data_IF_366311739591
#
_entry.id   IF_366311739591
#
_cell.length_a   1.000
_cell.length_b   1.000
_cell.length_c   1.000
_cell.angle_alpha   90.00
_cell.angle_beta   90.00
_cell.angle_gamma   90.00
#
_symmetry.space_group_name_H-M   'P 1'
#
loop_
_entity.id
_entity.type
_entity.pdbx_description
1 polymer ?
#
# COMPACT_ATOMS: atom_id res chain seq x y z
N UNK A 1 26.82 -8.21 -15.14
CA UNK A 1 25.46 -9.04 -14.41
C UNK A 1 26.08 -10.24 -13.61
N UNK A 2 25.50 -10.03 -12.40
CA UNK A 2 25.68 -11.36 -11.74
C UNK A 2 25.34 -12.59 -12.75
N UNK A 3 26.53 -13.72 -12.36
CA UNK A 3 25.92 -15.63 -13.05
C UNK A 3 25.17 -15.83 -12.67
N UNK A 4 24.85 -15.84 -11.16
CA UNK A 4 23.80 -16.47 -10.36
C UNK A 4 22.04 -15.85 -10.77
N UNK A 5 21.87 -15.00 -11.74
CA UNK A 5 20.75 -14.41 -12.33
C UNK A 5 20.21 -15.44 -13.06
N UNK A 6 18.80 -15.75 -13.30
CA UNK A 6 18.31 -16.62 -14.48
C UNK A 6 17.53 -16.05 -15.29
N UNK A 7 17.75 -16.16 -16.73
CA UNK A 7 17.39 -15.82 -18.06
C UNK A 7 16.35 -14.14 -18.14
N UNK A 8 15.35 -14.62 -16.93
CA UNK A 8 14.15 -13.95 -17.05
C UNK A 8 14.73 -12.65 -16.63
N UNK A 9 15.48 -12.54 -15.27
CA UNK A 9 15.52 -11.19 -14.86
C UNK A 9 16.08 -10.49 -15.01
N UNK A 10 17.53 -11.12 -16.44
CA UNK A 10 18.64 -10.43 -17.15
C UNK A 10 17.37 -10.02 -18.36
N UNK A 11 16.52 -10.31 -18.52
CA UNK A 11 16.00 -9.83 -19.76
C UNK A 11 14.62 -8.34 -19.32
N UNK A 12 14.66 -8.39 -17.93
CA UNK A 12 13.25 -7.85 -17.67
C UNK A 12 13.99 -6.42 -17.95
N UNK A 13 13.09 -5.30 -18.33
CA UNK A 13 13.30 -3.95 -18.11
C UNK A 13 13.09 -3.57 -16.97
N UNK A 14 13.41 -2.71 -15.95
CA UNK A 14 13.02 -2.50 -14.89
C UNK A 14 11.83 -1.10 -15.07
N UNK A 15 10.54 -1.71 -14.29
CA UNK A 15 9.94 0.30 -14.07
C UNK A 15 10.71 1.15 -13.88
N UNK A 16 10.10 2.20 -14.65
CA UNK A 16 11.18 3.46 -14.48
C UNK A 16 10.03 4.31 -14.31
N UNK A 17 10.16 4.59 -12.52
CA UNK A 17 9.21 5.47 -12.25
C UNK A 17 9.21 7.03 -13.16
N UNK A 18 7.98 7.44 -12.94
CA UNK A 18 7.99 9.00 -13.68
C UNK A 18 8.85 10.13 -12.93
N UNK A 19 9.28 11.30 -13.07
CA UNK A 19 9.73 12.45 -12.61
C UNK A 19 9.24 12.55 -11.64
N UNK A 20 10.21 13.06 -10.32
CA UNK A 20 9.65 13.79 -9.14
C UNK A 20 10.88 15.11 -8.70
N UNK A 21 10.41 16.10 -9.00
CA UNK A 21 11.46 17.01 -8.24
C UNK A 21 11.18 17.46 -6.80
N UNK A 22 12.39 18.12 -6.69
CA UNK A 22 12.48 18.34 -4.93
C UNK A 22 13.10 19.47 -4.77
N UNK A 23 13.31 20.38 -5.65
CA UNK A 23 14.13 21.22 -5.75
C UNK A 23 13.31 22.83 -5.29
N UNK A 24 11.94 22.33 -5.31
CA UNK A 24 11.02 23.60 -4.70
C UNK A 24 9.82 22.96 -4.38
N UNK A 25 8.66 23.36 -3.64
CA UNK A 25 7.44 23.33 -3.77
C UNK A 25 6.70 23.36 -5.09
N UNK A 26 5.80 22.44 -4.94
CA UNK A 26 5.12 21.86 -6.92
C UNK A 26 3.72 21.64 -6.27
N UNK A 27 2.92 22.39 -6.84
CA UNK A 27 1.59 21.75 -7.02
C UNK A 27 1.79 20.46 -7.69
N UNK A 28 1.51 19.52 -6.98
CA UNK A 28 1.54 17.65 -7.21
C UNK A 28 0.90 17.37 -8.08
N UNK A 29 0.54 16.81 -9.32
CA UNK A 29 -0.37 16.28 -10.27
C UNK A 29 0.26 14.78 -11.05
N UNK A 30 1.10 14.41 -10.42
CA UNK A 30 1.58 13.41 -11.25
C UNK A 30 1.58 12.06 -10.72
N UNK A 31 1.10 11.53 -9.74
CA UNK A 31 0.99 10.61 -9.25
C UNK A 31 -0.49 10.36 -8.75
N UNK A 32 -1.31 10.66 -9.34
CA UNK A 32 -2.84 10.55 -8.46
C UNK A 32 -3.31 10.34 -7.48
N UNK A 33 -2.57 11.08 -6.73
CA UNK A 33 -2.76 10.87 -5.18
C UNK A 33 -3.77 12.00 -5.01
N UNK A 34 -4.41 11.26 -3.50
CA UNK A 34 -6.04 12.12 -2.96
C UNK A 34 -5.04 13.80 -2.71
N UNK A 35 -6.03 14.62 -3.00
CA UNK A 35 -5.92 15.99 -2.75
C UNK A 35 -6.04 16.06 -0.74
N UNK A 36 -6.86 15.34 -0.92
CA UNK A 36 -7.60 15.84 0.67
C UNK A 36 -6.93 14.67 2.11
N UNK A 37 -6.82 14.73 3.25
CA UNK A 37 -6.34 14.18 3.97
C UNK A 37 -7.28 12.85 4.53
N UNK A 38 -7.01 11.82 4.61
CA UNK A 38 -7.84 10.22 5.43
C UNK A 38 -8.81 11.03 5.99
N UNK A 39 -9.59 10.24 6.46
CA UNK A 39 -10.64 10.21 7.27
C UNK A 39 -10.50 10.36 9.17
N UNK A 40 -10.52 11.18 9.69
CA UNK A 40 -9.54 11.62 11.06
C UNK A 40 -9.81 9.90 11.71
N UNK A 41 -10.98 9.06 11.28
CA UNK A 41 -11.45 7.79 11.86
C UNK A 41 -9.87 6.40 11.58
N UNK A 42 -9.35 6.87 10.58
CA UNK A 42 -8.07 6.25 10.08
C UNK A 42 -7.27 7.22 10.84
N UNK A 43 -6.75 8.02 11.48
CA UNK A 43 -5.72 8.58 12.25
C UNK A 43 -5.91 8.08 13.69
N UNK A 44 -7.56 8.15 14.16
CA UNK A 44 -7.34 7.36 15.71
C UNK A 44 -7.17 5.98 15.63
N UNK A 45 -7.59 5.08 14.62
CA UNK A 45 -7.07 3.86 14.23
C UNK A 45 -5.66 3.54 14.75
N UNK A 46 -4.96 4.41 13.51
CA UNK A 46 -3.13 4.32 13.24
C UNK A 46 -2.86 4.30 14.87
N UNK A 47 -2.84 5.58 15.58
CA UNK A 47 -2.39 6.22 17.00
C UNK A 47 -2.91 4.58 17.86
N UNK A 48 -3.83 4.21 17.96
CA UNK A 48 -4.53 3.34 18.13
C UNK A 48 -3.49 2.16 18.16
N UNK A 49 -3.33 1.59 17.17
CA UNK A 49 -2.47 0.33 16.78
C UNK A 49 -1.15 0.27 17.02
N UNK A 50 -0.74 1.36 16.92
CA UNK A 50 0.94 2.03 17.34
C UNK A 50 1.20 2.20 18.54
N UNK A 51 0.91 0.82 19.41
CA UNK A 51 1.41 0.15 20.81
C UNK A 51 2.24 -1.07 20.72
N UNK A 52 2.21 -1.41 22.10
CA UNK A 52 3.08 -2.66 22.26
C UNK A 52 2.76 -4.00 21.66
N UNK A 53 1.80 -4.09 21.01
CA UNK A 53 1.56 -4.99 19.96
C UNK A 53 2.18 -5.13 18.88
N UNK A 54 3.21 -3.92 18.10
CA UNK A 54 3.40 -4.04 16.72
C UNK A 54 4.37 -5.11 17.04
N UNK A 55 4.86 -5.89 18.00
CA UNK A 55 6.03 -6.98 18.18
C UNK A 55 5.54 -8.06 17.64
N UNK A 56 3.94 -8.26 17.81
CA UNK A 56 3.48 -9.56 17.39
C UNK A 56 3.19 -9.20 15.22
N UNK A 57 2.82 -10.29 15.31
CA UNK A 57 2.61 -10.51 13.62
C UNK A 57 1.11 -9.93 13.24
N UNK A 58 1.00 -9.55 12.45
CA UNK A 58 -0.37 -9.33 11.98
C UNK A 58 -0.64 -10.41 11.63
N UNK A 59 -2.56 -10.49 11.69
CA UNK A 59 -3.31 -11.33 11.37
C UNK A 59 -2.71 -11.65 9.72
N UNK A 60 -2.13 -13.19 9.53
CA UNK A 60 -1.73 -13.05 8.11
C UNK A 60 -3.08 -13.61 7.10
N UNK A 61 -4.34 -13.62 7.65
CA UNK A 61 -5.26 -13.57 6.09
C UNK A 61 -5.80 -12.20 6.32
N UNK A 62 -6.01 -11.19 7.32
CA UNK A 62 -6.21 -10.03 7.10
C UNK A 62 -7.74 -10.01 7.08
N UNK A 63 -8.47 -11.22 8.06
CA UNK A 63 -10.04 -11.15 7.33
C UNK A 63 -10.82 -10.31 8.05
N UNK A 64 -10.11 -9.73 9.21
CA UNK A 64 -11.59 -7.91 9.07
C UNK A 64 -11.70 -7.63 8.22
N UNK A 65 -10.84 -7.01 7.88
CA UNK A 65 -10.41 -6.35 6.59
C UNK A 65 -11.71 -6.51 5.22
N UNK A 66 -11.13 -7.84 4.79
CA UNK A 66 -11.76 -8.47 3.89
C UNK A 66 -13.18 -8.77 4.30
N UNK A 67 -13.41 -8.84 5.55
CA UNK A 67 -15.28 -9.12 5.84
C UNK A 67 -15.36 -7.75 5.51
N UNK A 68 -15.29 -6.39 6.26
CA UNK A 68 -15.36 -5.15 5.98
C UNK A 68 -15.61 -4.59 4.50
N UNK A 69 -14.75 -5.24 3.31
CA UNK A 69 -14.90 -4.75 1.75
C UNK A 69 -16.50 -5.90 1.22
N UNK A 70 -16.24 -6.78 1.83
CA UNK A 70 -16.99 -8.04 1.56
C UNK A 70 -18.66 -7.39 1.35
N UNK A 71 -18.76 -6.95 2.89
CA UNK A 71 -20.26 -6.35 3.48
C UNK A 71 -20.02 -4.84 2.47
N UNK A 72 -19.17 -4.20 2.66
CA UNK A 72 -19.43 -2.76 1.82
C UNK A 72 -20.01 -3.31 0.15
N UNK A 73 -19.06 -3.94 -0.59
CA UNK A 73 -19.39 -4.02 -1.81
C UNK A 73 -20.50 -5.72 -1.97
N UNK A 74 -21.39 -5.94 -1.18
CA UNK A 74 -21.96 -7.66 -1.49
C UNK A 74 -21.34 -8.50 -2.19
N UNK A 75 -19.94 -8.85 -1.54
CA UNK A 75 -19.53 -9.50 -1.96
C UNK A 75 -19.31 -10.81 -0.79
N UNK A 76 -18.96 -12.00 -0.93
CA UNK A 76 -18.26 -12.94 0.00
C UNK A 76 -16.94 -12.89 0.46
N UNK A 77 -16.50 -13.36 1.21
CA UNK A 77 -15.27 -13.10 1.81
C UNK A 77 -14.27 -13.91 0.71
N UNK A 78 -14.58 -15.15 0.27
CA UNK A 78 -13.48 -15.66 -0.19
C UNK A 78 -13.14 -14.83 -1.71
N UNK A 79 -14.25 -13.91 -1.89
CA UNK A 79 -14.36 -13.15 -2.89
C UNK A 79 -13.45 -11.89 -3.15
N UNK A 80 -12.87 -11.49 -2.20
CA UNK A 80 -12.14 -10.75 -1.54
C UNK A 80 -10.69 -10.60 -1.36
#
# INVERSE_FOLDING_TARGET
>A
MSQYWSQTVKNIKPYVPGEQPKDRKYVKLNTNENPYPPSPKVIDAIKLAANDTLRLYPDPSGDELRDTIACAFGLKRENV
#
